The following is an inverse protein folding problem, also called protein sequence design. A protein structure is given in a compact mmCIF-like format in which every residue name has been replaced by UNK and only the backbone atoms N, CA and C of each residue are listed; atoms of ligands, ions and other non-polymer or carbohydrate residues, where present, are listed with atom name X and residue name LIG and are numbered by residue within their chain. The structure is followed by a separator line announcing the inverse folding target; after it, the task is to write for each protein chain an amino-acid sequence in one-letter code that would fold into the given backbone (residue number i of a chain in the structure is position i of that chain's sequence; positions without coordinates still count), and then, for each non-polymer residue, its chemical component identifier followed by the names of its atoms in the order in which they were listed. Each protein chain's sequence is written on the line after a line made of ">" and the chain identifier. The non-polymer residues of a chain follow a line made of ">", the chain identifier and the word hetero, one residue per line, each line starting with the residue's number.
data_IF_218952372969
#
_entry.id   IF_218952372969
#
_cell.length_a   1.000
_cell.length_b   1.000
_cell.length_c   1.000
_cell.angle_alpha   90.00
_cell.angle_beta   90.00
_cell.angle_gamma   90.00
#
_symmetry.space_group_name_H-M   'P 1'
#
loop_
_entity.id
_entity.type
_entity.pdbx_description
1 polymer ?
#
# COMPACT_ATOMS: atom_id res chain seq x y z
N UNK A 1 30.51 -13.58 -12.35
CA UNK A 1 28.78 -14.32 -12.43
C UNK A 1 28.03 -13.78 -12.07
N UNK A 2 26.88 -13.29 -12.47
CA UNK A 2 25.64 -11.96 -12.37
C UNK A 2 24.96 -13.27 -11.38
N UNK A 3 24.49 -12.62 -9.80
CA UNK A 3 24.22 -13.29 -8.71
C UNK A 3 22.84 -13.27 -9.13
N UNK A 4 22.00 -14.26 -9.15
CA UNK A 4 20.54 -14.42 -8.88
C UNK A 4 20.04 -13.84 -7.92
N UNK A 5 19.53 -13.32 -8.48
CA UNK A 5 18.33 -12.12 -7.14
C UNK A 5 16.91 -11.72 -7.33
N UNK A 6 16.19 -11.85 -6.16
CA UNK A 6 14.31 -11.56 -6.48
C UNK A 6 14.86 -9.99 -6.48
N UNK A 7 13.44 -9.65 -6.99
CA UNK A 7 13.41 -7.95 -6.62
C UNK A 7 13.71 -7.28 -5.67
N UNK A 8 12.96 -8.15 -4.47
CA UNK A 8 12.97 -7.27 -3.06
C UNK A 8 14.90 -7.54 -3.11
N UNK A 9 15.66 -8.59 -2.99
CA UNK A 9 16.68 -8.48 -2.91
C UNK A 9 17.74 -7.45 -3.72
N UNK A 10 17.14 -7.22 -5.24
CA UNK A 10 17.91 -6.07 -5.96
C UNK A 10 17.34 -4.97 -5.36
N UNK A 11 16.43 -4.49 -4.85
CA UNK A 11 16.13 -2.96 -3.98
C UNK A 11 16.48 -2.80 -2.98
N UNK A 12 16.92 -3.86 -2.32
CA UNK A 12 17.69 -3.79 -0.80
C UNK A 12 19.35 -3.47 -0.99
N UNK A 13 20.08 -4.10 -1.84
CA UNK A 13 21.07 -4.52 -2.27
C UNK A 13 21.56 -2.94 -2.58
N UNK A 14 21.01 -2.16 -3.57
CA UNK A 14 21.18 -0.98 -4.43
C UNK A 14 20.29 0.14 -2.85
N UNK A 15 19.98 -0.25 -1.68
CA UNK A 15 19.62 1.15 -0.60
C UNK A 15 21.09 0.98 0.43
N UNK A 16 21.70 -0.52 0.37
CA UNK A 16 22.75 -0.43 1.30
C UNK A 16 23.98 -0.17 0.53
N UNK A 17 24.26 0.12 -0.84
CA UNK A 17 25.17 0.27 -1.92
C UNK A 17 25.99 -1.21 -2.07
N UNK A 18 25.65 -2.30 -1.75
CA UNK A 18 26.42 -3.31 -1.63
C UNK A 18 25.56 -3.31 -3.45
N UNK A 19 26.64 -4.76 -3.99
CA UNK A 19 26.23 -5.34 -4.98
C UNK A 19 25.31 -6.22 -5.19
N UNK A 20 25.02 -7.17 -4.23
CA UNK A 20 23.97 -7.84 -3.92
C UNK A 20 23.41 -8.17 -2.48
N UNK A 21 22.44 -8.71 -1.93
CA UNK A 21 22.39 -9.17 -0.59
C UNK A 21 21.65 -10.37 -1.03
N UNK A 22 20.88 -11.78 0.44
CA UNK A 22 20.61 -12.32 0.46
C UNK A 22 19.44 -12.48 1.78
N UNK A 23 18.55 -13.59 1.45
CA UNK A 23 17.83 -13.51 2.62
C UNK A 23 18.56 -13.96 3.60
N UNK A 24 18.26 -13.29 4.39
CA UNK A 24 18.69 -13.61 6.42
C UNK A 24 19.68 -13.13 6.90
N UNK A 25 20.22 -12.28 5.46
CA UNK A 25 21.64 -10.58 5.94
C UNK A 25 20.87 -10.13 6.69
N UNK A 26 21.64 -9.48 7.67
CA UNK A 26 21.34 -8.06 8.20
C UNK A 26 21.90 -7.15 7.89
N UNK A 27 21.43 -6.34 7.31
CA UNK A 27 21.70 -5.06 6.61
C UNK A 27 21.53 -3.64 7.18
N UNK A 28 22.16 -2.94 6.88
CA UNK A 28 22.04 -1.26 7.44
C UNK A 28 21.87 -0.71 5.87
N UNK A 29 19.82 -0.16 5.52
CA UNK A 29 19.97 0.23 4.05
C UNK A 29 19.20 1.66 4.89
N UNK A 30 19.43 2.81 3.77
CA UNK A 30 19.56 3.91 3.01
C UNK A 30 17.88 4.26 3.07
N UNK A 31 16.99 5.04 3.64
CA UNK A 31 15.27 4.84 3.07
C UNK A 31 15.66 5.70 2.32
N UNK A 32 14.97 6.48 1.25
CA UNK A 32 14.22 7.04 -0.13
C UNK A 32 13.44 7.58 0.42
N UNK A 33 12.01 7.14 1.22
CA UNK A 33 11.19 7.96 1.84
C UNK A 33 10.53 7.45 2.93
N UNK A 34 10.38 8.21 4.01
CA UNK A 34 10.30 8.11 4.96
C UNK A 34 8.54 8.36 5.17
N UNK A 35 7.39 7.56 5.62
CA UNK A 35 6.39 8.70 5.93
C UNK A 35 5.55 8.25 7.21
N UNK A 36 4.59 9.26 7.78
CA UNK A 36 3.69 8.54 8.61
C UNK A 36 2.26 9.40 8.47
N UNK A 37 1.53 9.37 9.47
CA UNK A 37 0.61 10.15 9.12
C UNK A 37 0.11 10.68 11.09
N UNK A 38 -0.79 11.41 10.86
CA UNK A 38 -0.84 12.49 12.20
C UNK A 38 -1.04 11.22 13.30
N UNK A 39 -1.71 9.97 13.40
CA UNK A 39 -1.38 8.95 14.18
C UNK A 39 -0.22 8.91 14.79
N UNK A 40 0.67 7.92 14.24
CA UNK A 40 1.82 7.38 14.14
C UNK A 40 3.41 8.56 13.79
N UNK A 41 3.38 9.64 13.58
CA UNK A 41 4.17 10.54 13.09
C UNK A 41 4.75 11.26 13.94
N UNK A 42 4.50 12.85 13.75
CA UNK A 42 5.46 14.06 14.80
C UNK A 42 5.06 13.21 16.45
N UNK A 43 3.50 13.16 16.84
CA UNK A 43 3.42 12.79 18.08
C UNK A 43 4.46 12.15 19.30
N UNK A 44 4.43 11.10 18.28
CA UNK A 44 5.52 9.89 18.79
C UNK A 44 6.79 9.92 18.17
N UNK A 45 7.49 10.46 17.62
CA UNK A 45 8.45 10.77 16.82
C UNK A 45 9.16 12.08 17.90
N UNK A 46 8.63 13.45 17.60
CA UNK A 46 9.10 14.64 18.43
C UNK A 46 9.52 14.58 19.86
N UNK A 47 9.07 13.19 20.81
CA UNK A 47 9.29 13.78 22.06
C UNK A 47 10.90 12.86 22.26
N UNK A 48 11.13 11.55 21.48
CA UNK A 48 12.25 10.59 21.24
C UNK A 48 13.40 11.77 20.65
N UNK A 49 12.82 12.44 19.85
CA UNK A 49 14.06 13.85 18.47
C UNK A 49 14.68 14.53 19.94
N UNK A 50 13.95 15.05 20.55
CA UNK A 50 13.86 16.08 21.39
C UNK A 50 14.93 15.48 22.61
N UNK A 51 14.55 14.28 22.94
CA UNK A 51 15.51 13.56 24.29
C UNK A 51 16.72 13.48 24.27
N UNK A 52 16.78 12.29 22.46
CA UNK A 52 17.95 12.00 21.53
C UNK A 52 18.87 13.78 21.78
N UNK A 53 18.39 15.07 21.27
CA UNK A 53 19.12 15.69 21.23
C UNK A 53 19.25 15.53 19.36
N UNK A 54 18.80 14.47 19.00
CA UNK A 54 18.56 14.75 17.50
C UNK A 54 17.23 15.94 16.37
N UNK A 55 17.90 16.00 15.40
CA UNK A 55 17.24 16.85 14.26
C UNK A 55 16.34 15.60 13.17
N UNK A 56 15.73 16.06 11.99
CA UNK A 56 15.26 15.51 10.70
C UNK A 56 16.47 15.49 10.05
N UNK A 57 16.61 14.80 9.90
CA UNK A 57 18.16 14.22 8.33
C UNK A 57 17.89 14.71 6.99
N UNK A 58 17.04 14.13 6.81
CA UNK A 58 16.36 15.05 5.52
C UNK A 58 14.74 15.14 5.32
N UNK A 59 13.93 16.62 5.31
CA UNK A 59 12.91 16.34 5.04
C UNK A 59 12.44 16.54 3.86
N UNK A 60 12.96 16.98 2.83
CA UNK A 60 12.63 16.62 1.21
C UNK A 60 12.27 15.06 1.17
N UNK A 61 12.82 13.88 1.88
CA UNK A 61 12.41 12.52 2.56
C UNK A 61 11.54 12.24 3.29
N UNK A 62 10.81 13.04 3.71
CA UNK A 62 9.73 12.84 4.63
C UNK A 62 8.73 13.18 3.83
N UNK A 63 7.36 12.44 4.10
CA UNK A 63 6.39 12.51 3.71
C UNK A 63 5.30 12.64 5.23
N UNK A 64 4.17 13.39 5.37
CA UNK A 64 3.34 13.30 6.33
C UNK A 64 1.69 13.91 5.88
N UNK A 65 1.30 12.71 6.35
CA UNK A 65 -0.54 13.11 5.72
C UNK A 65 -1.45 13.02 7.25
N UNK A 66 -2.18 13.80 7.06
CA UNK A 66 -3.43 14.18 8.26
C UNK A 66 -4.66 13.39 7.92
N UNK A 67 -5.13 12.20 8.01
CA UNK A 67 -5.90 11.60 7.54
C UNK A 67 -6.57 10.73 9.04
N UNK A 68 -5.88 10.04 9.94
CA UNK A 68 -6.79 9.27 10.71
C UNK A 68 -7.24 10.17 11.61
N UNK A 69 -7.01 11.38 12.35
CA UNK A 69 -7.50 12.63 13.14
C UNK A 69 -8.83 13.75 13.08
N UNK A 70 -8.81 13.35 11.36
CA UNK A 70 -9.15 14.28 10.33
C UNK A 70 -10.40 14.31 9.97
N UNK A 71 -11.48 14.81 10.02
CA UNK A 71 -11.22 16.56 10.70
C UNK A 71 -11.30 16.15 12.55
N UNK A 72 -10.71 17.25 13.18
CA UNK A 72 -10.89 16.97 14.37
C UNK A 72 -12.10 16.77 14.85
N UNK A 73 -12.42 16.12 15.92
CA UNK A 73 -13.37 15.34 16.79
C UNK A 73 -13.94 16.12 18.01
N UNK A 74 -13.09 16.47 18.67
CA UNK A 74 -12.31 16.67 19.93
C UNK A 74 -11.28 17.46 20.05
N UNK A 75 -10.96 17.76 21.33
CA UNK A 75 -9.54 18.65 21.74
C UNK A 75 -8.22 17.60 21.77
N UNK A 76 -8.21 16.24 21.75
CA UNK A 76 -7.34 15.56 21.88
C UNK A 76 -7.16 15.50 20.13
N UNK A 77 -7.81 15.26 19.52
CA UNK A 77 -7.40 15.34 17.61
C UNK A 77 -7.51 16.55 17.13
N UNK A 78 -7.68 17.45 17.98
CA UNK A 78 -7.18 18.83 17.49
C UNK A 78 -5.56 19.11 17.76
N UNK A 79 -5.14 18.48 19.16
CA UNK A 79 -3.61 18.84 19.59
C UNK A 79 -2.66 18.07 18.64
N UNK A 80 -3.42 16.86 18.20
CA UNK A 80 -2.67 16.04 17.33
C UNK A 80 -2.44 16.66 16.26
N UNK A 81 -3.50 17.17 15.27
CA UNK A 81 -3.50 17.92 14.23
C UNK A 81 -2.46 18.88 14.01
N UNK A 82 -3.05 20.02 15.08
CA UNK A 82 -2.01 21.15 15.52
C UNK A 82 -0.23 20.72 15.60
N UNK A 83 -0.03 19.73 16.61
CA UNK A 83 1.45 19.23 16.52
C UNK A 83 1.86 18.58 15.23
N UNK A 84 1.20 17.73 14.61
CA UNK A 84 1.75 17.95 12.95
C UNK A 84 1.92 18.71 12.19
N UNK A 85 0.92 19.72 12.06
CA UNK A 85 1.48 20.94 11.28
C UNK A 85 2.50 21.46 11.99
N UNK A 86 2.76 21.73 13.25
CA UNK A 86 3.43 22.62 13.68
C UNK A 86 4.92 21.78 13.47
N UNK A 87 4.92 20.72 13.51
CA UNK A 87 6.47 19.98 13.19
C UNK A 87 6.89 20.03 11.90
N UNK A 88 5.72 19.97 10.97
CA UNK A 88 6.25 19.91 9.52
C UNK A 88 6.44 21.10 9.39
N UNK A 89 6.00 21.95 9.48
CA UNK A 89 6.33 24.00 9.38
C UNK A 89 7.90 24.03 10.11
N UNK A 90 7.61 23.26 11.36
CA UNK A 90 9.34 23.56 12.11
C UNK A 90 11.10 22.81 11.51
N UNK A 91 10.26 21.99 10.86
CA UNK A 91 11.52 20.98 10.03
C UNK A 91 11.37 21.28 8.41
N UNK A 92 11.05 22.07 7.96
CA UNK A 92 10.43 22.47 6.89
C UNK A 92 10.39 21.07 5.83
N UNK A 93 9.16 20.07 6.11
CA UNK A 93 8.51 19.00 5.43
C UNK A 93 8.00 19.80 4.38
N UNK A 94 8.42 19.49 3.24
CA UNK A 94 7.56 19.82 2.54
C UNK A 94 6.54 18.58 1.53
N UNK A 95 6.75 18.01 1.46
CA UNK A 95 5.26 16.59 0.84
C UNK A 95 4.69 16.78 2.25
N UNK A 96 4.07 17.29 2.92
CA UNK A 96 2.76 17.45 3.98
C UNK A 96 1.46 17.70 3.44
N UNK A 97 0.63 16.81 3.91
CA UNK A 97 -0.41 16.70 2.95
C UNK A 97 -1.53 16.93 4.19
N UNK A 98 -2.31 17.97 4.16
CA UNK A 98 -3.10 18.02 5.76
C UNK A 98 -4.50 17.84 5.08
N UNK A 99 -5.42 16.59 5.30
CA UNK A 99 -6.72 16.75 5.44
C UNK A 99 -7.01 16.23 3.55
N UNK A 100 -5.87 15.61 3.09
CA UNK A 100 -5.68 15.68 1.53
C UNK A 100 -6.47 14.08 1.03
N UNK A 101 -6.70 13.22 1.91
CA UNK A 101 -7.28 11.62 1.86
C UNK A 101 -6.51 10.91 2.29
N UNK A 102 -6.42 9.50 2.26
CA UNK A 102 -6.18 8.28 3.11
C UNK A 102 -4.75 8.43 2.49
N UNK A 103 -3.48 8.59 3.47
CA UNK A 103 -1.78 8.26 3.27
C UNK A 103 -1.69 7.49 2.10
N UNK A 104 -1.68 6.11 2.18
CA UNK A 104 -1.42 4.78 1.01
C UNK A 104 -1.87 5.93 -0.37
N UNK A 105 -3.19 6.42 -0.38
CA UNK A 105 -3.50 7.00 -1.68
C UNK A 105 -2.50 8.32 -2.23
N UNK A 106 -2.63 9.18 -1.28
CA UNK A 106 -2.36 10.33 -1.32
C UNK A 106 -0.79 10.59 -1.89
N UNK A 107 0.20 9.52 -1.42
CA UNK A 107 1.81 9.60 -1.82
C UNK A 107 1.93 8.98 -2.94
N UNK A 108 0.99 7.90 -4.04
CA UNK A 108 1.18 7.59 -4.98
C UNK A 108 0.48 8.69 -6.17
N UNK A 109 -0.81 9.57 -5.25
CA UNK A 109 -1.72 10.65 -6.19
C UNK A 109 -0.17 11.68 -6.60
N UNK A 110 0.76 12.19 -5.92
CA UNK A 110 1.70 12.91 -6.00
C UNK A 110 2.97 12.10 -6.41
N UNK A 111 3.40 10.79 -6.76
CA UNK A 111 3.99 10.98 -7.36
C UNK A 111 5.88 10.61 -6.56
N UNK A 112 5.59 10.19 -5.32
CA UNK A 112 6.53 10.00 -4.32
C UNK A 112 6.90 9.01 -4.09
N UNK A 113 6.33 7.89 -4.23
CA UNK A 113 6.77 6.36 -4.76
C UNK A 113 7.30 5.51 -5.58
N UNK A 114 8.49 5.79 -5.68
CA UNK A 114 9.40 5.82 -7.01
C UNK A 114 10.01 4.16 -6.79
N UNK A 115 10.04 3.46 -8.30
CA UNK A 115 10.20 1.91 -8.65
C UNK A 115 11.81 1.87 -8.00
N UNK A 116 12.24 0.71 -7.07
CA UNK A 116 13.73 0.73 -7.16
C UNK A 116 14.10 1.34 -5.12
N UNK A 117 12.80 2.44 -4.88
CA UNK A 117 13.06 3.02 -3.78
C UNK A 117 12.88 1.94 -2.45
N UNK A 118 13.44 2.45 -1.45
CA UNK A 118 13.32 1.79 0.09
C UNK A 118 12.19 2.73 0.67
N UNK A 119 11.12 2.34 1.15
CA UNK A 119 10.13 2.85 1.52
C UNK A 119 9.69 2.86 3.61
N UNK A 120 10.08 3.39 4.26
CA UNK A 120 9.78 3.60 5.99
C UNK A 120 8.52 4.08 5.97
N UNK A 121 7.70 3.27 6.73
CA UNK A 121 6.41 4.10 7.32
C UNK A 121 5.92 3.70 8.42
N UNK A 122 5.15 4.96 8.71
CA UNK A 122 5.12 4.36 10.54
C UNK A 122 3.33 3.56 10.55
N UNK A 123 3.20 3.34 9.50
CA UNK A 123 1.71 2.49 9.35
C UNK A 123 2.24 0.80 8.60
N UNK A 124 1.45 0.30 9.18
CA UNK A 124 1.06 -1.48 8.83
C UNK A 124 1.18 -1.27 7.18
N UNK A 125 0.24 -0.54 7.05
CA UNK A 125 -0.38 -0.95 5.01
C UNK A 125 0.52 -0.04 4.63
N UNK A 126 1.90 0.50 4.65
CA UNK A 126 3.06 1.06 4.08
C UNK A 126 3.53 -0.32 2.70
N UNK A 127 3.28 -1.70 2.62
CA UNK A 127 3.79 -2.62 1.98
C UNK A 127 2.94 -2.28 0.70
N UNK A 128 1.72 -1.58 0.92
CA UNK A 128 0.81 -0.81 -0.57
C UNK A 128 1.87 -0.19 -1.79
N UNK A 129 3.12 0.53 -1.28
CA UNK A 129 3.85 1.12 -2.22
C UNK A 129 4.84 -0.10 -2.90
N UNK A 130 5.21 -1.11 -2.44
CA UNK A 130 5.81 -2.38 -3.48
C UNK A 130 4.68 -2.65 -4.99
N UNK A 131 3.49 -2.12 -4.83
CA UNK A 131 3.20 -1.80 -6.51
C UNK A 131 3.91 -1.25 -7.07
N UNK A 132 4.40 -0.54 -6.64
CA UNK A 132 5.75 0.32 -7.55
C UNK A 132 6.88 -0.57 -8.01
N UNK A 133 7.13 -1.60 -7.42
CA UNK A 133 8.71 -2.26 -7.31
C UNK A 133 9.65 -1.53 -6.45
N UNK A 134 8.79 -1.16 -5.05
CA UNK A 134 9.85 -0.29 -4.11
C UNK A 134 9.86 -1.59 -3.26
N UNK A 135 10.76 -1.68 -1.69
CA UNK A 135 10.51 -2.17 -0.65
C UNK A 135 9.94 -1.50 -0.13
N UNK A 136 8.59 -1.77 0.74
CA UNK A 136 8.21 -0.95 1.91
C UNK A 136 7.26 -1.65 3.15
N UNK A 137 8.34 -1.60 3.95
CA UNK A 137 7.87 -1.90 5.63
C UNK A 137 7.17 -0.89 6.10
N UNK A 138 7.00 -1.77 7.32
CA UNK A 138 5.95 -0.47 8.37
C UNK A 138 6.89 -0.68 9.80
N UNK A 139 7.27 0.14 10.46
CA UNK A 139 8.04 0.36 11.27
C UNK A 139 7.43 0.84 12.64
N UNK A 140 7.88 0.50 13.66
CA UNK A 140 7.34 1.06 15.26
C UNK A 140 7.83 3.19 15.35
N UNK A 141 7.08 3.21 16.39
CA UNK A 141 7.63 4.45 16.52
C UNK A 141 9.14 5.13 17.00
N UNK A 142 9.60 3.91 17.19
CA UNK A 142 10.83 4.01 18.03
C UNK A 142 11.99 3.74 16.52
N UNK A 143 11.67 2.90 15.95
CA UNK A 143 12.14 2.51 14.76
C UNK A 143 12.38 3.94 13.69
N UNK A 144 10.84 4.55 13.77
CA UNK A 144 10.76 5.63 12.78
C UNK A 144 11.48 7.27 13.58
N UNK A 145 11.55 7.51 15.02
CA UNK A 145 12.10 8.07 15.07
C UNK A 145 13.68 8.40 14.51
N UNK A 146 14.21 6.50 15.02
CA UNK A 146 15.61 6.42 14.93
C UNK A 146 15.84 6.62 13.07
N UNK A 147 15.18 6.28 12.43
CA UNK A 147 15.10 6.62 10.69
C UNK A 147 15.05 8.10 10.38
N UNK A 148 13.88 9.06 11.05
CA UNK A 148 14.16 10.25 11.01
C UNK A 148 15.24 11.10 11.11
N UNK A 149 16.14 10.49 12.49
CA UNK A 149 17.16 10.98 12.86
C UNK A 149 18.26 10.66 12.25
N UNK A 150 18.39 10.03 11.09
CA UNK A 150 19.62 9.59 10.35
C UNK A 150 19.44 8.86 9.18
N UNK A 151 18.32 9.12 8.36
CA UNK A 151 17.85 8.30 7.18
C UNK A 151 18.32 6.87 6.80
N UNK A 152 18.39 6.08 7.87
CA UNK A 152 18.88 4.62 7.85
C UNK A 152 18.41 3.79 8.84
N UNK A 153 17.81 2.48 8.42
CA UNK A 153 17.26 1.58 9.61
C UNK A 153 18.24 0.28 9.60
N UNK A 154 18.17 -0.71 10.04
CA UNK A 154 18.57 -2.03 10.02
C UNK A 154 17.29 -3.30 9.70
N UNK A 155 17.49 -3.79 8.76
CA UNK A 155 16.74 -5.25 8.03
C UNK A 155 17.37 -6.71 8.07
N UNK A 156 17.10 -7.18 8.37
CA UNK A 156 17.39 -9.12 7.54
C UNK A 156 16.63 -8.70 6.42
N UNK A 157 17.13 -8.96 5.72
CA UNK A 157 16.46 -9.59 4.14
C UNK A 157 15.88 -10.40 4.41
N UNK A 158 14.67 -10.12 3.64
CA UNK A 158 13.42 -11.23 4.11
C UNK A 158 13.57 -12.45 3.05
N UNK A 159 13.22 -13.80 3.14
CA UNK A 159 13.18 -14.60 2.28
C UNK A 159 11.27 -14.50 1.05
N UNK A 160 11.79 -14.44 0.12
CA UNK A 160 10.37 -14.24 -0.94
C UNK A 160 9.58 -15.66 -1.43
N UNK A 161 8.11 -15.49 -0.68
CA UNK A 161 6.98 -16.29 -1.73
C UNK A 161 6.90 -15.67 -2.84
N UNK A 162 6.95 -16.28 -3.63
CA UNK A 162 6.13 -15.87 -5.21
C UNK A 162 4.62 -16.05 -5.44
N UNK A 163 3.70 -15.42 -5.52
CA UNK A 163 2.60 -15.67 -6.13
C UNK A 163 1.96 -15.26 -7.44
N UNK A 164 1.80 -16.40 -8.53
CA UNK A 164 1.65 -15.90 -9.83
C UNK A 164 0.26 -16.91 -10.07
N UNK A 165 -0.52 -15.61 -10.22
CA UNK A 165 -1.63 -15.49 -11.10
C UNK A 165 -1.66 -16.01 -12.75
N UNK A 166 -2.73 -17.20 -13.07
CA UNK A 166 -2.97 -17.02 -14.49
C UNK A 166 -4.48 -16.83 -14.90
N UNK A 167 -4.41 -16.19 -15.87
CA UNK A 167 -5.53 -15.75 -16.78
C UNK A 167 -6.62 -14.75 -16.24
N UNK A 168 -7.85 -14.43 -16.67
CA UNK A 168 -8.43 -13.29 -16.89
C UNK A 168 -9.56 -13.43 -15.73
N UNK A 169 -10.09 -12.89 -15.04
CA UNK A 169 -10.87 -12.38 -13.85
C UNK A 169 -12.34 -12.51 -14.78
N UNK A 170 -13.34 -13.14 -13.84
CA UNK A 170 -14.36 -13.14 -14.19
C UNK A 170 -15.23 -11.71 -13.88
N UNK A 171 -16.06 -11.21 -14.61
CA UNK A 171 -16.75 -10.01 -14.37
C UNK A 171 -17.70 -10.31 -13.08
N UNK A 172 -16.89 -8.83 -11.91
CA UNK A 172 -17.60 -8.72 -10.42
C UNK A 172 -16.38 -9.28 -9.55
N UNK A 173 -14.91 -9.85 -10.11
CA UNK A 173 -13.99 -10.13 -9.84
C UNK A 173 -12.95 -9.32 -9.89
N UNK A 174 -12.47 -8.84 -8.45
CA UNK A 174 -11.10 -7.75 -8.56
C UNK A 174 -10.09 -8.48 -7.66
N UNK A 175 -9.20 -7.46 -7.33
CA UNK A 175 -7.66 -7.84 -6.57
C UNK A 175 -8.23 -8.00 -5.09
N UNK A 176 -8.90 -7.52 -4.45
CA UNK A 176 -9.51 -7.68 -3.48
C UNK A 176 -10.09 -9.20 -3.09
N UNK A 177 -10.63 -9.55 -4.27
CA UNK A 177 -10.97 -10.78 -4.27
C UNK A 177 -9.95 -12.08 -4.03
N UNK A 178 -8.83 -11.66 -4.70
CA UNK A 178 -7.50 -12.27 -4.88
C UNK A 178 -6.99 -12.57 -3.16
N UNK A 179 -7.03 -11.41 -2.47
CA UNK A 179 -6.34 -10.75 -1.45
C UNK A 179 -7.49 -11.70 -0.28
N UNK A 180 -8.86 -11.54 -0.09
CA UNK A 180 -9.78 -12.56 0.56
C UNK A 180 -9.27 -14.25 0.26
N UNK A 181 -9.04 -14.59 -0.97
CA UNK A 181 -8.98 -15.77 -1.12
C UNK A 181 -7.67 -16.19 -0.83
N UNK A 182 -6.47 -15.52 -0.52
CA UNK A 182 -4.94 -15.60 -0.22
C UNK A 182 -5.04 -15.82 1.04
N UNK A 183 -5.86 -14.81 2.13
CA UNK A 183 -5.76 -14.66 3.23
C UNK A 183 -6.55 -16.35 3.98
N UNK A 184 -7.31 -17.01 3.09
CA UNK A 184 -7.79 -18.20 3.43
C UNK A 184 -7.14 -19.09 3.58
N UNK A 185 -6.12 -18.97 2.16
CA UNK A 185 -5.23 -20.21 1.18
C UNK A 185 -3.97 -20.32 2.07
N UNK A 186 -3.58 -19.27 2.37
CA UNK A 186 -1.73 -19.07 2.77
C UNK A 186 -2.39 -18.55 4.85
N UNK A 187 -3.41 -18.33 5.07
CA UNK A 187 -3.29 -17.64 6.48
C UNK A 187 -2.98 -16.41 6.55
N UNK A 188 -2.85 -15.90 7.75
CA UNK A 188 -2.55 -14.62 8.11
C UNK A 188 -1.03 -14.49 8.84
N UNK A 189 -0.57 -15.58 8.75
CA UNK A 189 1.27 -15.69 9.68
C UNK A 189 1.90 -16.19 8.41
N UNK A 190 2.54 -15.31 7.56
CA UNK A 190 3.06 -15.97 7.07
C UNK A 190 4.94 -15.11 7.08
N UNK A 191 5.26 -15.15 8.57
CA UNK A 191 6.56 -14.99 9.11
C UNK A 191 7.48 -14.03 8.82
N UNK A 192 6.92 -12.57 8.36
CA UNK A 192 7.41 -11.73 7.53
C UNK A 192 8.32 -11.99 6.54
N UNK A 193 8.23 -12.85 5.70
CA UNK A 193 8.62 -13.36 4.20
C UNK A 193 7.87 -12.13 3.67
N UNK A 194 8.32 -11.60 2.41
CA UNK A 194 8.05 -10.57 1.41
C UNK A 194 7.42 -11.36 0.00
N UNK A 195 5.77 -11.28 -0.16
CA UNK A 195 5.41 -11.58 -1.09
C UNK A 195 5.46 -10.89 -2.19
N UNK A 196 5.90 -11.68 -3.38
CA UNK A 196 6.15 -11.35 -4.81
C UNK A 196 4.86 -12.04 -5.54
N UNK A 197 4.17 -10.51 -5.73
CA UNK A 197 2.99 -10.98 -7.37
C UNK A 197 3.76 -11.38 -8.31
N UNK A 198 3.18 -12.07 -9.27
CA UNK A 198 2.66 -12.12 -10.68
C UNK A 198 2.21 -13.01 -11.57
N UNK A 199 2.34 -12.93 -12.74
CA UNK A 199 1.59 -13.69 -13.81
C UNK A 199 0.58 -13.02 -14.62
N UNK A 200 0.13 -13.45 -15.63
CA UNK A 200 -0.33 -12.41 -16.55
C UNK A 200 -1.90 -11.96 -16.32
N UNK A 201 -2.45 -12.30 -15.11
CA UNK A 201 -3.68 -11.45 -14.62
C UNK A 201 -2.63 -10.43 -13.79
N UNK A 202 -1.91 -10.31 -13.33
CA UNK A 202 -0.95 -9.37 -12.87
C UNK A 202 -0.85 -8.35 -13.64
N UNK A 203 -0.04 -8.45 -14.62
CA UNK A 203 0.60 -7.73 -15.78
C UNK A 203 -0.80 -7.04 -15.95
N UNK A 204 -1.70 -7.36 -15.93
CA UNK A 204 -3.42 -7.33 -17.03
C UNK A 204 -3.42 -6.00 -15.90
N UNK A 205 -3.49 -6.06 -14.52
CA UNK A 205 -4.02 -5.16 -13.58
C UNK A 205 -3.86 -3.58 -13.43
N UNK A 206 -4.85 -3.05 -13.39
CA UNK A 206 -4.47 -1.16 -13.41
C UNK A 206 -3.06 -1.15 -11.85
N UNK A 207 -2.66 0.12 -11.70
CA UNK A 207 -1.98 0.04 -10.46
C UNK A 207 -3.13 0.36 -9.65
N UNK A 208 -4.39 0.74 -9.87
CA UNK A 208 -5.29 0.62 -8.84
C UNK A 208 -5.78 -1.15 -7.98
N UNK A 209 -5.52 -1.79 -8.67
CA UNK A 209 -5.86 -3.49 -8.59
C UNK A 209 -4.18 -3.56 -7.58
N UNK A 210 -3.38 -3.34 -8.30
CA UNK A 210 -1.92 -3.98 -7.51
C UNK A 210 -1.87 -3.46 -6.63
N UNK A 211 -2.18 -2.09 -6.45
CA UNK A 211 -2.07 -1.61 -5.01
C UNK A 211 -2.81 -2.09 -3.78
N UNK A 212 -4.06 -2.87 -4.30
CA UNK A 212 -4.92 -3.56 -3.42
C UNK A 212 -3.94 -4.88 -3.01
N UNK A 213 -3.32 -5.81 -3.50
CA UNK A 213 -2.19 -6.75 -3.45
C UNK A 213 -1.38 -6.34 -2.73
N UNK A 214 -0.89 -5.37 -2.78
CA UNK A 214 0.38 -5.01 -2.21
C UNK A 214 -0.18 -4.44 -0.77
N UNK A 215 -1.22 -3.54 -0.47
CA UNK A 215 -1.38 -3.25 0.50
C UNK A 215 -1.82 -3.94 1.29
N UNK A 216 -2.45 -4.89 0.92
CA UNK A 216 -3.41 -6.37 1.73
C UNK A 216 -2.10 -7.40 2.11
N UNK A 217 -0.77 -7.21 1.53
CA UNK A 217 0.13 -8.27 2.27
C UNK A 217 0.07 -8.19 3.63
N UNK A 218 -0.36 -7.26 4.36
CA UNK A 218 -0.06 -6.61 5.80
C UNK A 218 -0.91 -8.17 6.72
N UNK A 219 -2.38 -8.16 5.63
CA UNK A 219 -2.72 -9.25 6.54
C UNK A 219 -2.70 -10.24 6.82
N UNK A 220 -1.80 -10.72 5.41
CA UNK A 220 -1.10 -12.21 5.46
C UNK A 220 -0.01 -12.40 6.20
N UNK A 221 0.47 -10.95 7.05
CA UNK A 221 1.77 -11.29 7.62
C UNK A 221 3.10 -11.24 7.08
N UNK A 222 2.96 -11.01 5.98
CA UNK A 222 4.34 -10.79 5.29
C UNK A 222 5.00 -8.84 5.34
N UNK A 223 6.05 -9.17 5.31
CA UNK A 223 6.86 -8.25 5.94
C UNK A 223 6.91 -6.93 4.93
N UNK A 224 6.28 -7.26 3.53
CA UNK A 224 5.75 -6.36 2.18
C UNK A 224 5.42 -6.90 1.12
N UNK A 225 4.66 -6.65 0.37
CA UNK A 225 3.89 -6.87 -1.17
C UNK A 225 4.62 -6.35 -2.00
N UNK A 226 5.36 -6.96 -3.27
CA UNK A 226 5.69 -6.33 -4.30
C UNK A 226 5.46 -6.97 -5.50
N UNK A 227 5.28 -5.74 -6.82
CA UNK A 227 5.10 -5.94 -8.11
C UNK A 227 6.12 -5.79 -8.64
N UNK A 228 6.99 -6.19 -9.85
CA UNK A 228 7.72 -6.13 -10.53
C UNK A 228 7.24 -4.58 -11.84
N UNK A 229 7.76 -3.48 -11.65
CA UNK A 229 7.47 -2.32 -12.16
C UNK A 229 7.59 -2.59 -13.95
N UNK A 230 6.38 -1.94 -14.35
CA UNK A 230 6.12 -2.57 -16.20
C UNK A 230 5.72 -1.21 -16.83
N UNK A 231 5.23 -1.00 -18.05
CA UNK A 231 4.22 -0.19 -18.81
C UNK A 231 3.39 0.68 -17.78
N UNK A 232 2.43 -0.31 -17.01
CA UNK A 232 1.15 0.18 -16.37
C UNK A 232 2.19 1.25 -15.26
N UNK A 233 2.77 0.89 -14.95
CA UNK A 233 3.96 1.95 -13.47
C UNK A 233 4.29 3.22 -14.27
N UNK A 234 4.71 2.93 -15.45
CA UNK A 234 5.25 3.60 -16.17
C UNK A 234 4.62 4.71 -15.92
N UNK A 235 3.00 4.76 -17.07
CA UNK A 235 2.12 5.34 -17.30
C UNK A 235 1.50 5.96 -16.39
N UNK A 236 1.05 5.34 -15.28
CA UNK A 236 0.75 5.72 -14.04
C UNK A 236 1.51 7.11 -13.38
N UNK A 237 2.68 7.02 -13.41
CA UNK A 237 3.71 8.01 -12.80
C UNK A 237 3.68 9.07 -13.95
N UNK A 238 3.63 8.65 -15.05
CA UNK A 238 4.38 9.87 -15.89
C UNK A 238 2.71 10.88 -15.69
N UNK A 239 1.22 10.09 -15.82
CA UNK A 239 0.35 11.28 -15.31
C UNK A 239 0.16 11.72 -14.65
N UNK A 240 1.11 11.38 -13.08
CA UNK A 240 1.13 12.03 -12.12
C UNK A 240 2.30 13.16 -12.20
N UNK A 241 2.85 13.27 -13.38
CA UNK A 241 4.15 14.65 -13.24
C UNK A 241 5.47 13.82 -12.90
N UNK A 242 5.54 12.52 -12.77
CA UNK A 242 7.18 11.72 -11.96
C UNK A 242 7.07 10.67 -13.09
N UNK A 243 7.30 11.10 -14.56
CA UNK A 243 7.82 9.72 -15.18
C UNK A 243 9.13 9.42 -15.05
N UNK A 244 9.26 7.81 -14.91
CA UNK A 244 10.61 6.87 -15.09
C UNK A 244 11.05 7.65 -16.34
N UNK A 245 12.62 7.49 -15.93
CA UNK A 245 13.45 8.43 -16.85
C UNK A 245 14.34 7.15 -17.10
N UNK A 246 14.67 6.47 -16.49
CA UNK A 246 15.13 4.85 -16.83
C UNK A 246 14.29 3.83 -16.80
N UNK A 247 13.45 3.83 -18.03
CA UNK A 247 12.47 2.92 -17.55
C UNK A 247 13.46 1.23 -17.68
N UNK A 248 14.44 1.27 -19.05
CA UNK A 248 15.26 0.14 -19.59
C UNK A 248 15.69 -0.67 -17.75
N UNK A 249 16.30 0.42 -17.10
CA UNK A 249 17.29 -0.12 -16.01
C UNK A 249 15.64 -0.65 -14.61
N UNK A 250 14.86 0.35 -15.08
CA UNK A 250 13.60 -0.08 -13.91
C UNK A 250 13.00 -1.20 -13.93
N UNK A 251 12.62 -1.91 -15.25
CA UNK A 251 12.79 -3.37 -15.66
C UNK A 251 13.56 -4.23 -15.63
N UNK A 252 14.71 -3.68 -15.06
CA UNK A 252 16.27 -4.74 -14.40
C UNK A 252 15.59 -5.62 -13.10
N UNK A 253 14.73 -4.33 -12.14
CA UNK A 253 14.86 -4.38 -11.43
C UNK A 253 14.11 -5.97 -10.83
N UNK A 254 13.27 -6.48 -12.13
CA UNK A 254 12.21 -7.56 -12.24
C UNK A 254 13.13 -8.60 -11.80
N UNK A 255 12.94 -10.09 -10.77
CA UNK A 255 13.72 -10.77 -10.80
C UNK A 255 14.33 -11.90 -11.70
N UNK A 256 15.27 -12.12 -11.26
CA UNK A 256 16.53 -12.57 -12.25
C UNK A 256 15.66 -13.81 -12.46
N UNK A 257 15.74 -14.65 -14.19
CA UNK A 257 14.49 -15.79 -14.31
C UNK A 257 14.90 -16.93 -13.60
N UNK A 258 16.06 -17.38 -12.81
CA UNK A 258 16.43 -18.03 -11.99
C UNK A 258 16.80 -17.62 -10.57
N UNK A 259 15.85 -16.65 -9.82
CA UNK A 259 16.14 -16.19 -8.15
C UNK A 259 15.04 -17.20 -7.81
N UNK A 260 15.19 -17.64 -6.26
CA UNK A 260 15.12 -18.60 -5.04
C UNK A 260 13.96 -18.15 -4.85
N UNK A 261 13.11 -18.47 -4.44
CA UNK A 261 11.72 -18.48 -4.02
C UNK A 261 11.43 -19.62 -3.06
N UNK A 262 11.70 -19.39 -1.55
CA UNK A 262 11.12 -19.99 -0.40
C UNK A 262 10.18 -20.92 -0.79
N UNK A 263 8.88 -20.27 -1.34
CA UNK A 263 7.52 -21.01 -2.05
C UNK A 263 7.25 -20.57 -3.23
N UNK A 264 6.39 -21.19 -3.74
CA UNK A 264 5.90 -20.93 -5.41
C UNK A 264 4.35 -20.98 -5.24
N UNK A 265 3.65 -20.14 -5.40
CA UNK A 265 2.03 -20.74 -5.82
C UNK A 265 1.28 -20.19 -7.00
N UNK A 266 0.35 -21.03 -7.87
CA UNK A 266 0.05 -20.86 -8.63
C UNK A 266 -1.33 -20.66 -8.33
N UNK A 267 -2.26 -20.09 -9.19
CA UNK A 267 -3.50 -19.78 -9.28
C UNK A 267 -3.87 -19.72 -10.58
N UNK A 268 -5.37 -20.12 -10.64
CA UNK A 268 -6.39 -19.36 -12.24
C UNK A 268 -7.31 -18.43 -11.53
N UNK A 269 -7.08 -17.49 -12.25
CA UNK A 269 -8.04 -16.01 -11.98
C UNK A 269 -9.61 -16.25 -12.99
N UNK A 270 -9.57 -17.62 -13.73
CA UNK A 270 -10.83 -17.81 -13.88
C UNK A 270 -11.93 -18.68 -13.24
N UNK A 271 -11.62 -18.96 -12.11
CA UNK A 271 -12.04 -20.18 -11.17
C UNK A 271 -12.18 -19.13 -9.77
N UNK A 272 -11.50 -17.69 -9.72
CA UNK A 272 -12.10 -17.06 -8.76
C UNK A 272 -13.48 -16.40 -8.76
N UNK A 273 -13.97 -16.75 -7.78
CA UNK A 273 -15.75 -16.13 -7.36
C UNK A 273 -15.26 -14.55 -6.84
N UNK A 274 -16.10 -13.40 -6.76
CA UNK A 274 -16.81 -12.80 -5.58
C UNK A 274 -16.11 -13.13 -4.59
N UNK A 275 -15.28 -12.66 -3.32
CA UNK A 275 -14.96 -13.56 -2.07
C UNK A 275 -15.46 -12.44 -1.01
N UNK A 276 -15.88 -12.57 0.32
CA UNK A 276 -16.33 -12.24 1.65
C UNK A 276 -15.59 -12.83 2.53
N UNK A 277 -15.20 -12.14 3.17
CA UNK A 277 -14.32 -12.42 4.57
C UNK A 277 -15.82 -12.02 5.56
N UNK A 278 -15.67 -13.32 6.34
CA UNK A 278 -17.19 -12.83 7.09
C UNK A 278 -16.16 -12.68 8.91
N UNK A 279 -16.78 -12.33 9.45
CA UNK A 279 -16.28 -11.69 11.51
C UNK A 279 -15.60 -13.15 11.63
N UNK A 280 -14.82 -12.65 12.61
CA UNK A 280 -14.14 -11.73 12.99
C UNK A 280 -12.66 -11.60 12.44
N UNK A 281 -12.44 -12.57 11.25
CA UNK A 281 -11.31 -12.90 10.33
C UNK A 281 -10.93 -12.69 9.44
N UNK A 282 -10.02 -12.35 8.60
CA UNK A 282 -9.87 -11.91 7.26
C UNK A 282 -10.10 -13.33 6.79
N UNK A 283 -9.21 -14.47 7.38
CA UNK A 283 -9.11 -15.73 6.57
C UNK A 283 -10.58 -16.82 6.62
N UNK A 284 -11.67 -16.17 7.58
CA UNK A 284 -13.08 -16.47 7.28
C UNK A 284 -13.38 -16.13 6.03
N UNK A 285 -12.79 -15.98 5.21
CA UNK A 285 -13.17 -15.66 3.39
C UNK A 285 -14.48 -17.25 2.67
N UNK A 286 -15.01 -16.25 2.27
CA UNK A 286 -16.18 -17.72 1.51
C UNK A 286 -16.46 -17.64 0.02
N UNK A 287 -16.66 -17.89 -0.71
CA UNK A 287 -17.19 -17.04 -2.31
C UNK A 287 -18.50 -16.69 -1.67
N UNK A 288 -18.58 -15.25 -2.11
CA UNK A 288 -19.94 -14.30 -1.96
C UNK A 288 -21.28 -14.95 -2.06
N UNK A 289 -21.31 -15.98 -2.81
CA UNK A 289 -22.64 -16.65 -2.76
C UNK A 289 -22.73 -17.55 -1.51
N UNK A 290 -21.91 -17.97 -0.87
CA UNK A 290 -22.39 -18.52 0.40
C UNK A 290 -23.16 -17.74 1.65
N UNK A 291 -22.87 -16.66 1.09
CA UNK A 291 -23.62 -15.27 2.43
C UNK A 291 -24.88 -15.04 1.74
N UNK A 292 -25.47 -16.27 0.74
CA UNK A 292 -27.19 -15.18 0.66
C UNK A 292 -28.08 -15.42 1.24
N UNK A 293 -28.41 -14.59 1.65
CA UNK A 293 -29.84 -13.99 2.41
C UNK A 293 -29.07 -13.25 3.83
N UNK A 294 -27.96 -13.40 3.80
CA UNK A 294 -27.33 -12.41 5.16
C UNK A 294 -28.46 -10.90 4.94
N UNK A 295 -28.16 -10.11 6.25
CA UNK A 295 -28.96 -9.21 6.49
C UNK A 295 -27.96 -8.33 6.82
N UNK A 296 -28.17 -7.17 5.64
CA UNK A 296 -26.58 -6.17 6.88
C UNK A 296 -27.93 -4.74 6.93
N UNK A 297 -27.46 -4.44 7.82
CA UNK A 297 -27.55 -2.57 8.37
C UNK A 297 -26.83 -1.78 7.93
N UNK A 298 -25.80 -2.25 7.59
CA UNK A 298 -24.82 -1.03 6.90
C UNK A 298 -23.92 -1.45 5.89
N UNK A 299 -23.41 -0.58 5.13
CA UNK A 299 -22.79 -0.96 3.80
C UNK A 299 -21.95 0.27 4.08
N UNK A 300 -20.25 0.10 4.25
CA UNK A 300 -19.19 1.04 4.07
C UNK A 300 -18.75 0.72 2.72
N UNK A 301 -18.95 1.85 1.71
CA UNK A 301 -17.28 1.81 0.64
C UNK A 301 -16.28 2.98 1.23
N UNK A 302 -15.29 2.44 1.40
CA UNK A 302 -14.21 3.21 2.07
C UNK A 302 -12.83 2.65 2.78
N UNK A 303 -12.03 2.79 3.18
CA UNK A 303 -10.64 2.50 3.01
C UNK A 303 -9.32 2.53 2.01
N UNK A 304 -8.59 2.62 2.55
CA UNK A 304 -7.37 2.66 1.33
C UNK A 304 -7.45 1.46 0.44
N UNK A 305 -8.02 0.47 0.58
CA UNK A 305 -8.01 -0.80 -0.67
C UNK A 305 -9.50 -0.87 -1.41
N UNK A 306 -10.57 0.07 -1.14
CA UNK A 306 -11.76 -0.16 -1.41
C UNK A 306 -12.97 1.60 -1.59
N UNK A 307 -11.59 2.69 -1.84
CA UNK A 307 -12.58 3.86 -2.21
C UNK A 307 -11.61 4.86 -3.31
N UNK A 308 -10.77 4.15 -3.71
CA UNK A 308 -10.58 4.49 -5.46
C UNK A 308 -11.34 5.15 -5.97
N UNK A 309 -11.23 5.65 -7.04
CA UNK A 309 -12.28 6.32 -8.17
C UNK A 309 -13.10 4.55 -9.11
N UNK A 310 -12.26 3.85 -9.30
CA UNK A 310 -12.58 2.77 -10.20
C UNK A 310 -13.73 1.91 -8.80
N UNK A 311 -13.02 1.88 -7.84
CA UNK A 311 -14.15 1.49 -6.61
C UNK A 311 -15.17 2.10 -6.54
N UNK A 312 -15.42 2.94 -6.56
CA UNK A 312 -16.77 3.86 -6.23
C UNK A 312 -17.27 4.05 -8.18
N UNK A 313 -16.74 3.47 -8.90
CA UNK A 313 -17.55 3.31 -10.63
C UNK A 313 -18.31 2.07 -10.44
N UNK A 314 -17.51 0.84 -10.12
CA UNK A 314 -18.10 -0.59 -9.79
C UNK A 314 -19.20 -0.21 -9.10
N UNK A 315 -19.20 0.28 -7.41
CA UNK A 315 -20.44 0.44 -7.04
C UNK A 315 -21.37 1.08 -8.14
N UNK A 316 -21.03 2.05 -8.73
CA UNK A 316 -22.47 3.38 -8.89
C UNK A 316 -22.60 1.96 -9.84
N UNK A 317 -22.19 1.31 -10.62
CA UNK A 317 -22.48 0.54 -11.94
C UNK A 317 -23.54 -0.45 -10.96
N UNK A 318 -23.19 -1.03 -10.13
CA UNK A 318 -24.29 -1.89 -9.15
C UNK A 318 -25.65 -1.54 -8.95
N UNK A 319 -25.36 0.05 -8.16
CA UNK A 319 -26.35 1.04 -7.67
C UNK A 319 -27.07 1.74 -8.74
N UNK A 320 -26.53 1.57 -10.11
CA UNK A 320 -27.25 2.42 -10.78
C UNK A 320 -28.60 2.04 -11.48
N UNK A 321 -29.67 3.11 -11.23
CA UNK A 321 -30.99 2.89 -11.38
C UNK A 321 -31.63 2.33 -9.71
N UNK A 322 -31.24 1.83 -8.91
CA UNK A 322 -31.36 1.34 -7.79
C UNK A 322 -31.61 2.29 -6.47
N UNK A 323 -32.16 1.72 -5.66
CA UNK A 323 -32.27 2.42 -4.34
C UNK A 323 -31.55 1.35 -2.99
N UNK A 324 -30.91 1.23 -2.05
CA UNK A 324 -30.52 1.53 -1.11
C UNK A 324 -31.25 0.72 -0.42
N UNK A 325 -31.88 -0.65 0.48
CA UNK A 325 -32.80 -1.19 0.74
C UNK A 325 -32.84 -0.39 2.20
N UNK A 326 -34.37 -0.49 2.02
CA UNK A 326 -35.60 0.31 3.64
C UNK A 326 -34.37 -0.38 4.44
N UNK A 327 -33.51 0.61 5.83
CA UNK A 327 -33.28 0.08 7.22
C UNK A 327 -31.86 -0.22 6.63
N UNK A 328 -31.53 -0.10 5.91
CA UNK A 328 -29.81 -0.59 5.21
C UNK A 328 -29.47 1.47 5.20
N UNK A 329 -28.14 1.65 5.79
CA UNK A 329 -27.41 2.56 5.72
C UNK A 329 -26.30 2.03 4.92
N UNK A 330 -25.88 3.14 3.43
CA UNK A 330 -25.15 3.45 2.83
C UNK A 330 -24.14 4.27 3.47
N UNK A 331 -22.95 4.03 3.65
CA UNK A 331 -21.82 5.08 3.82
C UNK A 331 -21.08 5.05 2.76
N UNK A 332 -20.21 6.09 2.15
CA UNK A 332 -19.62 6.31 0.94
C UNK A 332 -18.29 7.51 2.05
N UNK A 333 -16.83 7.25 1.81
CA UNK A 333 -15.76 7.82 1.68
C UNK A 333 -15.04 7.63 0.38
N UNK A 334 -14.57 8.70 -0.32
CA UNK A 334 -13.63 8.61 -1.58
C UNK A 334 -12.37 8.90 -0.41
N UNK A 335 -11.18 8.36 -1.51
CA UNK A 335 -10.47 7.97 -0.79
C UNK A 335 -9.09 9.70 -0.67
N UNK A 336 -9.47 10.06 -1.30
CA UNK A 336 -8.94 11.61 -1.29
C UNK A 336 -10.10 12.91 -2.06
N UNK A 337 -9.32 13.77 -1.61
CA UNK A 337 -10.08 14.91 -2.14
C UNK A 337 -10.57 14.82 -3.57
N UNK A 338 -9.44 14.93 -4.52
CA UNK A 338 -8.86 14.45 -6.05
C UNK A 338 -9.88 13.39 -6.59
N UNK A 339 -9.90 11.75 -5.63
CA UNK A 339 -10.99 11.16 -6.04
C UNK A 339 -12.77 11.66 -5.84
N UNK A 340 -13.02 12.66 -5.07
CA UNK A 340 -14.14 12.88 -4.84
C UNK A 340 -14.35 13.94 -6.00
N UNK A 341 -13.34 14.86 -6.46
CA UNK A 341 -13.65 15.59 -7.28
C UNK A 341 -13.69 14.71 -8.69
N UNK A 342 -12.93 13.58 -8.54
CA UNK A 342 -13.20 12.78 -10.10
C UNK A 342 -14.68 12.58 -10.06
N UNK A 343 -15.04 11.83 -9.05
CA UNK A 343 -16.40 10.92 -8.99
C UNK A 343 -17.30 11.78 -9.19
N UNK A 344 -17.47 13.53 -8.83
CA UNK A 344 -18.46 14.31 -8.99
C UNK A 344 -18.12 14.85 -10.18
N UNK A 345 -17.04 14.76 -10.90
CA UNK A 345 -17.13 15.29 -12.37
C UNK A 345 -17.42 14.39 -13.31
N UNK A 346 -17.53 13.00 -13.27
CA UNK A 346 -17.86 12.22 -14.04
C UNK A 346 -19.25 11.24 -13.74
N UNK A 347 -20.13 12.03 -12.87
CA UNK A 347 -21.28 11.51 -12.46
C UNK A 347 -21.25 10.40 -11.51
N UNK A 348 -19.99 9.69 -11.00
CA UNK A 348 -20.52 8.71 -10.05
C UNK A 348 -20.59 8.77 -8.71
N UNK A 349 -20.52 9.54 -7.87
CA UNK A 349 -20.52 10.21 -6.90
C UNK A 349 -22.36 10.77 -7.19
N UNK A 350 -22.69 10.96 -8.16
CA UNK A 350 -24.37 11.70 -8.30
C UNK A 350 -25.46 10.23 -8.81
N UNK A 351 -24.84 9.18 -8.53
CA UNK A 351 -25.25 7.67 -8.77
C UNK A 351 -25.51 6.68 -7.25
N UNK A 352 -24.14 7.15 -6.82
CA UNK A 352 -24.08 6.69 -5.22
C UNK A 352 -25.05 7.41 -4.48
#
# INVERSE_FOLDING_TARGET
>A
MRRRSTLVEKVIARSTGKTSVRAGDIVTARVDLAFAHDSSGPRRWKPMLAELGAGVWDPSKIAIVSDHYAPAVDAESAEILKLTREFAREHGVANFFDMAGICHLVLPEHGLIRPGSFIAGGDSHTPMAGAFGAYAAGYGATDMAAIIATGETWLSVPETIRIEWSGAFMRGVTAKDVMLFLCRELGLDNAFRAIEYGGDTVASMSMAERMVLCNMAAELGADTGVIAPDDVTFAYLAERGAPVIDQAATRALASDPDAKYCAVHQFDATALEPQIAAPHSPDNTSPAASFEGVRIEQAYIGACVGAKLSDLQMAAEVLRGRRVAPGVRLLIAPASSKTTEAAVSDGTLAIL
#
